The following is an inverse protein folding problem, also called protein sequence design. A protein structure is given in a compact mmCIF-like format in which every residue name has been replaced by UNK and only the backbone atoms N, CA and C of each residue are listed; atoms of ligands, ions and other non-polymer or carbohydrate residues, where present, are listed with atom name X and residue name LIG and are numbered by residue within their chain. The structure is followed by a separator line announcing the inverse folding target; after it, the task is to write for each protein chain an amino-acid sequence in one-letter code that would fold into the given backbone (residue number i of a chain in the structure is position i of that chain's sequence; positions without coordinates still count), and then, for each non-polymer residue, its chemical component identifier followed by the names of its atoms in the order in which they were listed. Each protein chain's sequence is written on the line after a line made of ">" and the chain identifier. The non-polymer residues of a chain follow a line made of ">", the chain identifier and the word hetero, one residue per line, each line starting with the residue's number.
data_IF_639061767133
#
_entry.id   IF_639061767133
#
_cell.length_a   1.000
_cell.length_b   1.000
_cell.length_c   1.000
_cell.angle_alpha   90.00
_cell.angle_beta   90.00
_cell.angle_gamma   90.00
#
_symmetry.space_group_name_H-M   'P 1'
#
loop_
_entity.id
_entity.type
_entity.pdbx_description
1 polymer ?
#
# COMPACT_ATOMS: atom_id res chain seq x y z
N UNK A 1 -5.52 -15.65 10.36
CA UNK A 1 -5.91 -13.92 9.73
C UNK A 1 -4.81 -14.05 8.50
N UNK A 2 -5.17 -13.20 7.72
CA UNK A 2 -3.92 -12.92 6.50
C UNK A 2 -2.75 -12.80 7.14
N UNK A 3 -1.69 -13.50 6.24
CA UNK A 3 -0.18 -12.88 6.18
C UNK A 3 0.01 -11.91 5.91
N UNK A 4 0.64 -10.69 6.51
CA UNK A 4 1.02 -9.33 6.10
C UNK A 4 2.15 -9.29 6.25
N UNK A 5 3.30 -8.91 5.36
CA UNK A 5 4.69 -8.32 5.26
C UNK A 5 4.77 -7.18 4.85
N UNK A 6 5.52 -6.04 5.92
CA UNK A 6 5.35 -5.11 5.44
C UNK A 6 6.22 -4.54 4.37
N UNK A 7 6.76 -4.86 3.00
CA UNK A 7 8.05 -4.62 2.47
C UNK A 7 8.46 -2.58 2.36
N UNK A 8 8.02 -1.90 2.68
CA UNK A 8 7.88 -0.60 2.41
C UNK A 8 6.83 0.42 3.40
N UNK A 9 7.90 0.95 4.10
CA UNK A 9 6.76 1.69 5.19
C UNK A 9 7.17 3.15 5.22
N UNK A 10 8.24 4.08 4.22
CA UNK A 10 8.01 5.24 3.45
C UNK A 10 7.42 6.07 2.80
N UNK A 11 6.95 7.19 2.58
CA UNK A 11 6.05 7.63 1.86
C UNK A 11 7.31 8.06 0.87
N UNK A 12 6.99 9.49 0.35
CA UNK A 12 7.69 10.31 -0.91
C UNK A 12 9.11 10.35 -0.56
N UNK A 13 9.63 10.50 0.78
CA UNK A 13 10.68 11.43 0.97
C UNK A 13 11.19 9.47 1.70
N UNK A 14 12.10 8.83 0.73
CA UNK A 14 13.09 7.71 1.25
C UNK A 14 14.05 7.86 2.63
N UNK A 15 13.74 7.41 3.38
CA UNK A 15 14.45 7.13 4.74
C UNK A 15 15.50 6.01 4.35
N UNK A 16 16.75 6.08 4.98
CA UNK A 16 17.87 5.16 5.11
C UNK A 16 17.02 3.60 5.14
N UNK A 17 16.72 3.48 5.80
CA UNK A 17 16.12 1.79 6.50
C UNK A 17 14.45 1.99 6.34
N UNK A 18 14.53 2.76 5.02
CA UNK A 18 13.14 2.60 4.52
C UNK A 18 12.28 2.70 3.50
N UNK A 19 11.68 1.43 3.02
CA UNK A 19 11.74 1.58 1.47
C UNK A 19 10.48 2.24 1.22
N UNK A 20 9.94 2.75 0.08
CA UNK A 20 8.42 3.36 0.07
C UNK A 20 7.42 2.15 -0.05
N UNK A 21 6.10 2.70 -0.05
CA UNK A 21 4.92 2.31 0.13
C UNK A 21 4.61 0.63 -0.67
N UNK A 22 4.81 -0.63 0.50
CA UNK A 22 3.92 -1.25 -0.41
C UNK A 22 4.13 -2.49 0.93
N UNK A 23 2.68 -3.27 0.85
CA UNK A 23 2.55 -4.55 1.90
C UNK A 23 2.15 -5.44 0.79
N UNK A 24 2.68 -6.67 1.41
CA UNK A 24 2.11 -8.38 0.79
C UNK A 24 1.21 -8.55 1.85
N UNK A 25 0.05 -8.85 1.38
CA UNK A 25 -1.00 -9.68 2.07
C UNK A 25 -1.32 -10.66 1.68
N UNK A 26 -1.25 -12.07 2.18
CA UNK A 26 -0.72 -13.14 1.45
C UNK A 26 -0.28 -13.63 0.20
N UNK A 27 -0.86 -13.44 -0.85
CA UNK A 27 -0.60 -13.38 -2.57
C UNK A 27 -0.51 -12.00 -3.16
N UNK A 28 -1.40 -11.11 -2.55
CA UNK A 28 -1.35 -9.66 -2.99
C UNK A 28 -0.46 -8.50 -2.51
N UNK A 29 0.14 -8.02 -3.15
CA UNK A 29 0.95 -6.75 -3.39
C UNK A 29 0.22 -5.40 -3.57
N UNK A 30 -0.05 -4.76 -2.42
CA UNK A 30 -0.37 -3.59 -1.94
C UNK A 30 0.59 -2.71 -2.16
N UNK A 31 0.52 -1.84 -3.71
CA UNK A 31 1.80 -1.03 -3.50
C UNK A 31 3.23 -1.56 -3.99
N UNK A 32 3.96 -1.09 -4.83
CA UNK A 32 5.40 -1.27 -5.01
C UNK A 32 6.28 -0.13 -5.20
N UNK A 33 6.44 0.89 -4.37
CA UNK A 33 7.52 1.64 -4.67
C UNK A 33 8.78 1.49 -4.29
N UNK A 34 9.61 2.46 -4.77
CA UNK A 34 10.55 2.24 -4.59
C UNK A 34 11.68 1.56 -3.77
N UNK A 35 12.13 0.68 -3.92
CA UNK A 35 13.28 -0.48 -2.82
C UNK A 35 12.17 -2.05 -2.85
N UNK A 36 10.94 -1.45 -2.90
CA UNK A 36 9.85 -2.56 -2.84
C UNK A 36 10.45 -4.27 -3.29
N UNK A 37 10.71 -3.89 -3.97
CA UNK A 37 11.75 -5.24 -5.13
C UNK A 37 12.81 -5.47 -4.41
N UNK A 38 13.78 -4.53 -3.50
CA UNK A 38 15.07 -5.03 -3.58
C UNK A 38 14.62 -5.71 -1.83
N UNK A 39 13.16 -5.45 -1.02
CA UNK A 39 12.83 -5.80 -0.12
C UNK A 39 12.34 -7.42 0.08
N UNK A 40 11.74 -7.65 -1.46
CA UNK A 40 11.02 -8.83 -1.64
C UNK A 40 12.26 -9.82 -1.63
N UNK A 41 13.54 -9.52 -2.34
CA UNK A 41 15.07 -10.36 -2.02
C UNK A 41 15.15 -10.18 -1.04
N UNK A 42 15.57 -9.34 -0.19
CA UNK A 42 15.84 -9.51 1.27
C UNK A 42 15.33 -10.21 2.33
N UNK A 43 13.99 -10.44 2.17
CA UNK A 43 13.39 -11.15 2.90
C UNK A 43 12.62 -12.51 2.27
N UNK A 44 13.70 -13.06 1.42
CA UNK A 44 13.39 -14.42 1.06
C UNK A 44 11.84 -14.61 0.35
N UNK A 45 11.13 -14.06 -0.50
CA UNK A 45 9.98 -13.71 -0.73
C UNK A 45 10.13 -14.56 -2.15
N UNK A 46 9.51 -15.26 -2.66
CA UNK A 46 9.54 -15.59 -3.80
C UNK A 46 8.79 -14.77 -5.08
N UNK A 47 8.88 -14.23 -5.79
CA UNK A 47 7.90 -13.63 -6.71
C UNK A 47 6.79 -14.55 -7.40
N UNK A 48 6.67 -15.93 -7.19
CA UNK A 48 5.72 -16.65 -7.54
C UNK A 48 4.53 -16.70 -6.73
N UNK A 49 5.38 -16.04 -5.64
CA UNK A 49 3.65 -15.81 -4.53
C UNK A 49 3.10 -14.67 -4.57
N UNK A 50 3.50 -13.83 -5.77
CA UNK A 50 2.94 -12.57 -5.48
C UNK A 50 2.22 -12.60 -7.31
N UNK A 51 0.63 -13.37 -6.96
CA UNK A 51 -0.26 -13.41 -7.60
C UNK A 51 -1.09 -11.90 -8.19
N UNK A 52 -0.99 -11.22 -7.22
CA UNK A 52 -1.99 -9.81 -7.47
C UNK A 52 -1.12 -8.78 -7.17
N UNK A 53 -1.70 -7.47 -7.87
CA UNK A 53 -0.91 -6.61 -7.93
C UNK A 53 -1.67 -5.29 -7.77
N UNK A 54 -2.40 -4.92 -6.34
CA UNK A 54 -3.15 -3.51 -6.34
C UNK A 54 -2.45 -2.33 -5.87
N UNK A 55 -2.11 -1.54 -7.29
CA UNK A 55 -1.90 0.00 -7.03
C UNK A 55 -2.77 0.95 -6.67
N UNK A 56 -3.10 1.51 -5.39
CA UNK A 56 -3.85 2.56 -4.85
C UNK A 56 -3.74 3.44 -5.90
N UNK A 57 -2.96 4.31 -6.12
CA UNK A 57 -2.68 5.27 -7.06
C UNK A 57 -1.20 5.59 -8.09
N UNK A 58 -0.81 6.32 -8.90
CA UNK A 58 0.33 6.85 -9.72
C UNK A 58 1.25 7.09 -9.15
N UNK A 59 1.61 7.55 -7.74
CA UNK A 59 3.06 8.20 -7.30
C UNK A 59 3.99 7.32 -7.44
N UNK A 60 5.15 7.92 -7.55
CA UNK A 60 6.57 7.24 -8.05
C UNK A 60 6.90 6.27 -7.01
N UNK A 61 6.02 6.66 -5.22
CA UNK A 61 6.59 6.19 -4.38
C UNK A 61 5.78 5.09 -3.76
N UNK A 62 4.39 4.31 -4.91
CA UNK A 62 3.82 3.73 -5.14
C UNK A 62 3.97 2.58 -5.91
N UNK A 63 4.64 2.95 -6.90
CA UNK A 63 4.73 2.43 -8.39
C UNK A 63 6.23 2.21 -8.68
N UNK A 64 7.00 2.90 -8.24
CA UNK A 64 8.35 2.95 -8.66
C UNK A 64 9.02 1.90 -9.25
N UNK A 65 8.85 0.63 -8.44
CA UNK A 65 9.10 -0.27 -8.92
C UNK A 65 8.49 -1.47 -9.77
N UNK A 66 7.15 -0.82 -10.20
CA UNK A 66 6.51 -1.78 -11.15
C UNK A 66 7.41 -2.85 -11.70
N UNK A 67 8.16 -1.59 -12.95
CA UNK A 67 8.82 -2.27 -13.83
C UNK A 67 9.94 -2.89 -13.57
N UNK A 68 10.01 -2.72 -12.58
CA UNK A 68 11.56 -4.33 -11.61
C UNK A 68 10.55 -5.10 -11.39
N UNK A 69 9.81 -5.43 -10.79
CA UNK A 69 9.23 -6.68 -10.84
C UNK A 69 8.17 -7.15 -11.65
N UNK A 70 8.03 -6.34 -12.43
CA UNK A 70 7.39 -7.48 -14.03
C UNK A 70 8.53 -7.46 -14.49
N UNK A 71 9.69 -6.82 -15.02
CA UNK A 71 11.01 -7.37 -15.56
C UNK A 71 11.08 -8.71 -15.02
N UNK A 72 11.36 -8.76 -13.29
CA UNK A 72 12.00 -9.93 -12.63
C UNK A 72 11.13 -11.07 -12.75
N UNK A 73 9.75 -11.09 -12.67
CA UNK A 73 8.79 -12.22 -13.40
C UNK A 73 9.40 -12.84 -14.26
N UNK A 74 9.14 -11.89 -15.36
CA UNK A 74 9.48 -12.28 -16.79
C UNK A 74 10.87 -12.89 -17.25
N UNK A 75 12.09 -12.07 -16.26
CA UNK A 75 13.32 -12.81 -16.27
C UNK A 75 13.44 -14.44 -15.52
N UNK A 76 12.84 -14.34 -14.47
CA UNK A 76 12.35 -15.78 -13.91
C UNK A 76 11.95 -16.60 -14.45
N UNK A 77 10.79 -16.61 -15.45
CA UNK A 77 10.30 -17.51 -16.47
C UNK A 77 8.89 -17.73 -15.61
N UNK A 78 8.54 -16.91 -14.91
CA UNK A 78 7.02 -16.78 -14.19
C UNK A 78 5.96 -17.65 -14.95
N UNK A 79 5.09 -18.78 -14.77
CA UNK A 79 4.25 -19.69 -15.50
C UNK A 79 3.05 -19.15 -15.26
N UNK A 80 3.05 -18.60 -13.97
CA UNK A 80 1.32 -18.34 -13.51
C UNK A 80 0.82 -16.95 -13.94
N UNK A 81 -0.02 -15.86 -14.36
CA UNK A 81 -0.73 -15.03 -14.62
C UNK A 81 -0.23 -14.13 -13.33
N UNK A 82 0.24 -13.00 -13.69
CA UNK A 82 0.34 -11.58 -12.50
C UNK A 82 -1.04 -10.77 -13.14
N UNK A 83 -2.10 -10.54 -11.97
CA UNK A 83 -3.19 -9.49 -12.29
C UNK A 83 -2.71 -7.88 -11.39
N UNK A 84 -2.72 -7.36 -12.27
CA UNK A 84 -2.71 -5.66 -11.87
C UNK A 84 -3.92 -5.14 -12.03
N UNK A 85 -4.39 -4.49 -11.30
CA UNK A 85 -5.35 -3.76 -10.79
C UNK A 85 -5.38 -2.61 -10.09
N UNK A 86 -6.06 -1.68 -10.53
CA UNK A 86 -6.13 -0.60 -10.66
C UNK A 86 -6.93 0.58 -11.00
N UNK A 87 -7.31 1.67 -10.92
CA UNK A 87 -8.30 3.10 -11.70
C UNK A 87 -7.25 2.57 -13.39
N UNK A 88 -8.76 2.89 -14.04
CA UNK A 88 -8.04 2.87 -15.21
C UNK A 88 -6.91 3.88 -15.71
N UNK A 89 -6.81 5.00 -15.11
CA UNK A 89 -5.87 5.99 -15.22
C UNK A 89 -4.60 5.74 -14.53
N UNK A 90 -4.49 5.15 -13.80
CA UNK A 90 -3.78 4.49 -12.90
C UNK A 90 -2.78 3.21 -13.80
N UNK A 91 -3.48 2.44 -14.54
CA UNK A 91 -3.06 1.01 -15.44
C UNK A 91 -2.55 2.03 -16.77
N UNK A 92 -3.23 3.02 -17.10
CA UNK A 92 -2.34 3.63 -18.61
C UNK A 92 -1.21 4.16 -18.11
N UNK A 93 -0.86 5.14 -16.90
CA UNK A 93 -0.06 4.82 -17.05
C UNK A 93 1.39 4.11 -16.02
N UNK A 94 1.32 2.75 -16.21
CA UNK A 94 1.65 2.17 -15.59
C UNK A 94 2.10 1.51 -17.23
N UNK A 95 0.86 1.01 -17.64
CA UNK A 95 1.35 0.89 -19.46
C UNK A 95 2.31 1.65 -19.81
N UNK A 96 2.36 3.19 -20.03
CA UNK A 96 2.71 4.24 -20.01
C UNK A 96 4.56 3.93 -19.99
N UNK A 97 4.60 3.89 -18.49
CA UNK A 97 6.29 3.55 -18.12
C UNK A 97 6.88 2.68 -18.35
N UNK A 98 5.89 1.34 -18.94
CA UNK A 98 6.47 0.02 -19.50
C UNK A 98 7.21 0.00 -20.66
N UNK A 99 6.59 1.55 -21.83
CA UNK A 99 6.52 1.77 -22.73
C UNK A 99 7.55 2.56 -23.08
N UNK A 100 7.82 3.43 -22.15
CA UNK A 100 9.39 4.69 -21.66
C UNK A 100 10.35 4.06 -21.34
N UNK A 101 10.33 2.73 -20.76
CA UNK A 101 11.74 2.01 -20.00
C UNK A 101 11.64 1.07 -21.41
N UNK A 102 11.02 1.15 -22.36
CA UNK A 102 11.96 0.15 -23.66
C UNK A 102 11.20 -1.01 -23.19
N UNK A 103 10.40 -1.80 -22.36
CA UNK A 103 10.10 -3.02 -22.31
C UNK A 103 10.44 -3.95 -23.45
N UNK A 104 11.42 -5.03 -23.50
CA UNK A 104 11.27 -5.57 -24.87
C UNK A 104 9.68 -6.59 -25.01
N UNK A 105 9.21 -6.57 -25.96
CA UNK A 105 7.90 -7.54 -26.25
C UNK A 105 8.89 -8.92 -25.83
N UNK A 106 9.46 -9.22 -26.40
CA UNK A 106 10.07 -10.81 -25.86
C UNK A 106 10.52 -11.14 -24.41
N UNK A 107 10.59 -10.15 -23.72
CA UNK A 107 10.71 -10.20 -22.15
C UNK A 107 9.39 -10.74 -21.75
N UNK A 108 8.37 -10.25 -22.58
CA UNK A 108 7.21 -10.48 -21.94
C UNK A 108 5.90 -12.05 -22.46
N UNK A 109 6.86 -12.41 -23.57
CA UNK A 109 6.40 -13.27 -24.59
C UNK A 109 5.95 -14.35 -23.44
N UNK A 110 6.35 -14.78 -22.16
CA UNK A 110 6.19 -15.75 -21.55
C UNK A 110 5.46 -15.38 -19.79
N UNK A 111 5.17 -13.80 -19.64
CA UNK A 111 4.56 -13.77 -18.68
C UNK A 111 2.86 -12.58 -19.50
N UNK A 112 2.07 -13.95 -18.67
CA UNK A 112 0.71 -13.45 -18.63
C UNK A 112 0.27 -12.47 -17.61
N UNK A 113 0.42 -11.04 -17.96
CA UNK A 113 0.16 -9.98 -17.48
C UNK A 113 -1.45 -9.70 -17.91
N UNK A 114 -2.57 -9.75 -16.85
CA UNK A 114 -3.61 -9.54 -16.66
C UNK A 114 -3.81 -8.28 -16.15
N UNK A 115 -4.73 -7.21 -16.45
CA UNK A 115 -5.09 -5.79 -16.51
C UNK A 115 -6.26 -5.49 -16.24
N UNK A 116 -6.46 -5.03 -14.71
CA UNK A 116 -7.62 -5.23 -14.31
C UNK A 116 -8.41 -3.81 -13.66
N UNK A 117 -9.09 -3.30 -14.39
CA UNK A 117 -9.66 -2.10 -14.19
C UNK A 117 -10.50 -2.34 -12.47
N UNK A 118 -10.40 -1.41 -11.63
CA UNK A 118 -11.56 -1.51 -10.73
C UNK A 118 -12.33 -1.94 -10.39
N UNK A 119 -13.25 -1.59 -11.50
CA UNK A 119 -14.76 -1.68 -11.77
C UNK A 119 -14.95 -3.60 -12.36
N UNK A 120 -13.71 -4.06 -12.51
CA UNK A 120 -13.76 -5.56 -13.24
C UNK A 120 -13.10 -6.48 -12.15
N UNK A 121 -12.23 -6.08 -11.03
CA UNK A 121 -11.43 -6.99 -10.01
C UNK A 121 -12.03 -7.59 -9.43
N UNK A 122 -13.41 -7.37 -9.36
CA UNK A 122 -14.12 -7.86 -8.03
C UNK A 122 -13.34 -7.75 -6.86
N UNK A 123 -12.70 -6.61 -6.64
CA UNK A 123 -12.28 -6.13 -5.20
C UNK A 123 -12.78 -5.17 -4.69
N UNK A 124 -12.99 -5.34 -3.55
CA UNK A 124 -13.80 -4.08 -2.51
C UNK A 124 -12.82 -2.75 -2.50
N UNK A 125 -13.38 -1.74 -3.34
CA UNK A 125 -12.56 -0.61 -2.98
C UNK A 125 -13.01 0.66 -2.83
N UNK A 126 -12.70 1.88 -2.58
CA UNK A 126 -13.24 2.91 -2.24
C UNK A 126 -12.62 4.43 -2.24
N UNK A 127 -12.38 5.42 -2.87
CA UNK A 127 -11.67 6.62 -3.06
C UNK A 127 -11.12 7.05 -2.16
N UNK A 128 -10.43 7.27 -1.66
CA UNK A 128 -9.64 8.54 -0.74
C UNK A 128 -9.75 9.57 -1.36
N UNK A 129 -9.17 10.72 -0.21
CA UNK A 129 -8.70 12.42 -0.71
C UNK A 129 -7.69 12.12 -1.17
N UNK A 130 -7.04 12.17 -2.47
CA UNK A 130 -5.51 12.49 -2.72
C UNK A 130 -5.71 12.48 -4.04
N UNK A 131 -4.71 13.28 -5.18
CA UNK A 131 -4.21 13.98 -6.35
C UNK A 131 -2.85 13.15 -6.51
N UNK A 132 -2.67 12.49 -7.51
CA UNK A 132 -3.89 11.57 -8.35
C UNK A 132 -4.51 10.58 -7.54
N UNK A 133 -5.97 10.40 -8.18
CA UNK A 133 -6.92 9.81 -7.18
C UNK A 133 -6.22 8.53 -6.82
N UNK A 134 -6.15 8.27 -5.65
CA UNK A 134 -5.88 7.39 -4.60
C UNK A 134 -7.35 6.18 -4.20
N UNK A 135 -6.98 4.90 -4.39
CA UNK A 135 -8.36 4.24 -3.82
C UNK A 135 -7.59 3.08 -2.86
N UNK A 136 -8.29 2.96 -2.06
CA UNK A 136 -7.85 2.19 -1.05
C UNK A 136 -8.86 0.78 -1.17
N UNK A 137 -8.07 -0.28 -0.64
CA UNK A 137 -8.26 -1.57 -0.76
C UNK A 137 -9.25 -2.54 0.56
N UNK A 138 -10.44 -3.47 0.27
CA UNK A 138 -10.48 -4.44 1.73
C UNK A 138 -10.45 -5.80 0.70
N UNK A 139 -9.03 -6.50 1.69
CA UNK A 139 -9.15 -7.78 1.41
C UNK A 139 -9.64 -8.93 2.49
N UNK A 140 -10.24 -10.00 2.13
CA UNK A 140 -10.31 -10.92 3.66
C UNK A 140 -9.76 -12.27 2.85
N UNK A 141 -9.23 -12.75 4.40
CA UNK A 141 -8.71 -14.43 4.03
C UNK A 141 -9.92 -15.02 4.17
N UNK A 142 -9.73 -16.32 3.52
CA UNK A 142 -10.38 -17.62 3.95
C UNK A 142 -11.49 -18.06 4.72
N UNK A 143 -11.08 -16.96 5.96
CA UNK A 143 -11.68 -17.23 7.63
C UNK A 143 -12.70 -15.95 7.68
N UNK A 144 -12.63 -15.18 6.70
CA UNK A 144 -13.38 -13.74 6.21
C UNK A 144 -12.60 -12.91 6.98
N UNK A 145 -11.64 -12.83 7.35
CA UNK A 145 -11.06 -11.59 8.41
C UNK A 145 -10.50 -10.77 7.09
N UNK A 146 -10.53 -9.42 7.71
CA UNK A 146 -10.86 -8.42 7.05
C UNK A 146 -9.28 -7.34 7.05
N UNK A 147 -8.68 -7.09 5.90
CA UNK A 147 -7.36 -5.85 6.20
C UNK A 147 -7.95 -4.81 4.79
N UNK A 148 -7.91 -3.79 5.59
CA UNK A 148 -7.92 -2.35 4.78
C UNK A 148 -7.14 -1.97 5.21
N UNK A 149 -6.44 -1.26 3.57
CA UNK A 149 -5.22 -0.50 3.04
C UNK A 149 -5.58 0.70 2.39
N UNK A 150 -5.49 1.78 3.03
CA UNK A 150 -5.94 2.96 2.60
C UNK A 150 -5.47 3.93 1.49
N UNK A 151 -3.91 3.61 1.18
CA UNK A 151 -2.87 3.92 0.33
C UNK A 151 -3.00 5.72 0.97
N UNK A 152 -2.52 6.83 0.21
CA UNK A 152 -2.86 8.07 0.33
C UNK A 152 -4.11 8.94 0.33
N UNK A 153 -4.44 9.36 1.89
CA UNK A 153 -5.29 9.82 1.65
C UNK A 153 -5.97 11.07 3.19
N UNK A 154 -6.26 12.11 3.01
CA UNK A 154 -7.19 12.80 3.86
C UNK A 154 -8.01 11.64 4.49
N UNK A 155 -8.10 11.97 6.00
CA UNK A 155 -9.38 11.69 6.81
C UNK A 155 -10.31 12.05 5.98
N UNK A 156 -11.45 10.94 6.20
CA UNK A 156 -12.67 11.47 5.75
C UNK A 156 -13.89 10.28 6.03
N UNK A 157 -14.76 10.78 6.29
CA UNK A 157 -16.26 10.23 6.19
C UNK A 157 -16.15 8.28 5.23
N UNK A 158 -16.12 8.83 4.49
CA UNK A 158 -15.82 7.80 3.49
C UNK A 158 -14.77 6.25 3.44
N UNK A 159 -13.47 6.98 3.75
CA UNK A 159 -12.46 6.16 4.39
C UNK A 159 -12.86 5.25 5.40
N UNK A 160 -13.43 5.94 6.97
CA UNK A 160 -14.06 5.74 8.26
C UNK A 160 -15.12 4.53 7.82
N UNK A 161 -16.42 4.91 6.74
CA UNK A 161 -17.18 3.89 6.36
C UNK A 161 -16.65 2.15 5.75
N UNK A 162 -15.95 2.84 5.11
CA UNK A 162 -15.26 1.69 4.76
C UNK A 162 -14.15 0.65 5.19
N UNK A 163 -13.41 1.20 6.52
CA UNK A 163 -12.77 0.73 7.02
C UNK A 163 -13.94 0.12 8.02
N UNK A 164 -15.04 -0.14 8.22
CA UNK A 164 -15.94 -0.34 9.19
C UNK A 164 -15.38 -1.70 9.58
N UNK A 165 -15.95 -2.22 11.17
CA UNK A 165 -15.38 -3.41 11.52
C UNK A 165 -14.38 -4.32 11.25
N UNK A 166 -13.47 -3.22 10.42
CA UNK A 166 -12.11 -4.22 9.85
C UNK A 166 -11.18 -4.74 10.77
N UNK A 167 -10.67 -5.97 10.66
CA UNK A 167 -9.65 -6.67 11.50
C UNK A 167 -8.41 -6.12 12.06
N UNK A 168 -7.50 -5.07 10.39
CA UNK A 168 -7.24 -4.47 10.31
C UNK A 168 -7.06 -3.68 9.52
N UNK A 169 -6.58 -2.37 10.53
CA UNK A 169 -6.14 -1.02 8.97
C UNK A 169 -4.91 -0.69 9.21
N UNK A 170 -4.85 -0.54 7.63
CA UNK A 170 -3.30 -0.18 7.66
C UNK A 170 -3.82 1.60 6.88
N UNK A 171 -3.00 2.06 7.44
CA UNK A 171 -3.34 3.61 7.11
C UNK A 171 -2.10 4.21 7.22
N UNK A 172 -1.65 5.19 5.83
CA UNK A 172 -1.30 6.58 6.23
C UNK A 172 -1.02 7.35 7.21
N UNK A 173 0.41 7.32 7.79
CA UNK A 173 0.07 8.47 8.93
C UNK A 173 1.67 9.09 8.07
N UNK A 174 1.62 10.08 7.29
CA UNK A 174 2.71 10.95 6.39
C UNK A 174 2.99 12.41 7.47
N UNK A 175 2.17 12.48 8.44
CA UNK A 175 2.71 13.86 9.33
C UNK A 175 2.28 13.46 11.09
N UNK A 176 2.77 14.20 11.64
CA UNK A 176 2.35 14.22 13.31
C UNK A 176 0.92 15.10 13.89
N UNK A 177 0.37 14.66 14.27
CA UNK A 177 -0.56 16.02 14.80
C UNK A 177 -0.38 17.10 15.06
N UNK A 178 0.55 18.08 15.33
CA UNK A 178 0.99 19.10 14.94
C UNK A 178 1.22 19.66 13.28
N UNK A 179 0.67 18.88 12.72
CA UNK A 179 1.03 19.34 11.13
C UNK A 179 -0.38 18.67 10.49
N UNK A 180 -1.16 18.64 11.28
CA UNK A 180 -2.70 18.17 10.79
C UNK A 180 -2.76 19.71 9.57
N UNK A 181 -2.53 21.07 9.63
CA UNK A 181 -3.36 21.73 8.74
C UNK A 181 -2.35 21.69 7.20
N UNK A 182 -0.90 21.31 7.62
CA UNK A 182 -0.42 20.61 6.10
C UNK A 182 -0.37 19.69 5.71
N UNK A 183 -1.09 18.52 6.05
CA UNK A 183 -1.69 17.33 6.06
C UNK A 183 -2.63 17.38 5.28
N UNK A 184 -3.18 18.57 5.62
CA UNK A 184 -5.01 18.85 5.21
C UNK A 184 -4.64 19.31 3.53
N UNK A 185 -3.45 20.38 3.51
CA UNK A 185 -3.40 20.99 2.15
C UNK A 185 -2.67 19.87 1.22
N UNK A 186 -2.17 19.15 1.89
CA UNK A 186 -1.65 18.27 0.98
C UNK A 186 -2.35 16.79 0.54
N UNK A 187 -3.45 16.48 1.23
CA UNK A 187 -4.45 15.63 0.92
C UNK A 187 -3.80 14.28 1.96
N UNK A 188 -3.23 14.78 2.86
CA UNK A 188 -2.76 13.30 3.65
C UNK A 188 -3.33 13.24 5.60
N UNK A 189 -2.69 12.33 5.71
CA UNK A 189 -3.32 12.05 6.91
C UNK A 189 -2.25 12.45 7.81
N UNK A 190 -2.29 12.67 9.02
CA UNK A 190 -1.80 12.65 10.46
C UNK A 190 -1.73 11.67 11.40
N UNK A 191 -0.90 10.88 12.43
CA UNK A 191 -0.93 9.83 13.13
C UNK A 191 -2.38 10.04 13.98
N UNK A 192 -2.50 11.10 14.17
CA UNK A 192 -4.07 10.96 15.30
C UNK A 192 -5.05 11.02 14.42
N UNK A 193 -5.32 11.52 13.28
CA UNK A 193 -6.16 11.59 12.53
C UNK A 193 -6.84 10.06 11.59
N UNK A 194 -5.42 8.99 11.84
CA UNK A 194 -5.65 8.06 11.01
C UNK A 194 -6.14 6.90 12.30
N UNK A 195 -5.74 7.27 13.93
CA UNK A 195 -6.45 6.46 14.70
C UNK A 195 -7.84 7.47 15.36
N UNK A 196 -8.66 8.32 15.22
CA UNK A 196 -9.96 9.04 14.81
C UNK A 196 -10.49 7.86 13.78
N UNK A 197 -9.80 7.71 12.48
CA UNK A 197 -10.53 6.64 11.39
C UNK A 197 -10.82 5.49 11.89
N UNK A 198 -9.49 5.00 12.59
CA UNK A 198 -9.59 3.56 13.37
C UNK A 198 -10.58 3.42 13.98
N UNK A 199 -10.56 4.11 15.56
CA UNK A 199 -11.79 4.47 16.58
C UNK A 199 -13.52 4.21 15.97
N UNK A 200 -13.61 5.56 14.97
CA UNK A 200 -15.14 5.77 14.45
C UNK A 200 -15.39 4.39 13.61
N UNK A 201 -14.57 4.08 13.14
CA UNK A 201 -14.77 2.57 12.07
C UNK A 201 -15.07 1.44 12.90
N UNK A 202 -14.40 1.41 14.68
CA UNK A 202 -14.22 0.05 15.58
C UNK A 202 -13.89 -0.73 14.89
N UNK A 203 -12.50 -0.48 14.11
CA UNK A 203 -11.31 -1.72 13.71
C UNK A 203 -10.63 -2.33 14.86
N UNK A 204 -10.14 -3.66 14.83
CA UNK A 204 -9.30 -4.05 16.02
C UNK A 204 -8.46 -3.73 16.44
N UNK A 205 -7.29 -3.25 14.95
CA UNK A 205 -6.36 -2.99 15.05
C UNK A 205 -5.75 -1.72 14.26
N UNK A 206 -5.06 -0.58 14.33
CA UNK A 206 -4.89 0.06 13.32
C UNK A 206 -2.88 -0.50 13.06
N UNK A 207 -2.84 -0.07 12.41
CA UNK A 207 -1.03 0.06 11.62
C UNK A 207 -1.18 0.77 10.94
N UNK A 208 0.20 1.67 11.42
CA UNK A 208 0.24 3.07 10.75
C UNK A 208 1.64 3.20 9.95
N UNK A 209 1.31 3.67 9.06
CA UNK A 209 2.50 3.44 7.32
C UNK A 209 2.13 4.63 6.98
N UNK A 210 3.96 5.06 5.64
CA UNK A 210 3.76 5.98 4.77
C UNK A 210 4.36 6.78 5.99
N UNK A 211 5.54 6.49 6.70
CA UNK A 211 5.76 7.77 7.19
C UNK A 211 7.23 8.85 6.24
N UNK A 212 7.36 9.96 6.42
CA UNK A 212 7.83 11.11 5.58
C UNK A 212 8.81 11.85 6.68
N UNK A 213 8.48 11.57 8.28
CA UNK A 213 9.16 11.71 9.06
C UNK A 213 10.31 10.73 9.85
N UNK A 214 11.53 11.40 10.74
CA UNK A 214 12.64 10.50 11.24
C UNK A 214 12.33 9.69 12.53
N UNK A 215 12.95 8.68 12.74
CA UNK A 215 12.58 7.27 13.65
C UNK A 215 11.96 8.04 15.01
N UNK A 216 12.59 9.23 15.55
CA UNK A 216 12.37 9.74 16.79
C UNK A 216 10.20 10.47 16.87
N UNK A 217 10.44 11.35 15.80
CA UNK A 217 8.98 11.61 15.42
C UNK A 217 8.20 10.24 15.04
N UNK A 218 8.50 9.22 14.50
CA UNK A 218 7.48 8.44 14.13
C UNK A 218 6.81 7.79 15.64
N UNK A 219 7.97 7.32 16.77
CA UNK A 219 7.89 7.02 18.27
C UNK A 219 6.63 8.00 18.40
N UNK A 220 6.87 9.23 18.40
CA UNK A 220 5.91 10.52 18.65
C UNK A 220 4.61 10.37 18.11
N UNK A 221 4.11 10.22 16.51
CA UNK A 221 3.17 9.94 16.14
C UNK A 221 2.33 9.17 16.72
N UNK A 222 3.00 7.62 17.05
CA UNK A 222 2.46 6.47 17.58
C UNK A 222 1.81 6.70 18.85
N UNK A 223 2.60 7.40 19.64
CA UNK A 223 2.08 8.02 20.96
C UNK A 223 0.86 9.01 20.64
N UNK A 224 0.70 9.64 19.80
CA UNK A 224 -0.01 10.75 19.85
C UNK A 224 -1.50 10.04 19.79
N UNK A 225 -1.46 8.80 18.37
CA UNK A 225 -2.66 7.98 18.11
C UNK A 225 -2.63 7.04 19.11
N UNK A 226 -1.87 6.24 19.66
CA UNK A 226 -2.05 5.31 21.05
C UNK A 226 -3.26 6.10 22.31
N UNK A 227 -2.69 7.54 22.10
CA UNK A 227 -3.91 8.43 22.76
C UNK A 227 -5.79 8.19 22.40
N UNK A 228 -5.77 7.84 21.48
CA UNK A 228 -6.81 7.80 20.78
C UNK A 228 -8.02 6.40 20.75
N UNK A 229 -6.54 5.78 20.15
CA UNK A 229 -6.72 4.41 19.56
C UNK A 229 -5.35 3.06 19.77
N UNK A 230 -5.53 2.83 21.61
CA UNK A 230 -5.02 1.96 21.99
C UNK A 230 -4.00 1.22 21.29
N UNK A 231 -4.81 0.36 20.56
CA UNK A 231 -4.75 -0.77 19.95
C UNK A 231 -3.98 -0.70 18.20
N UNK A 232 -2.66 0.49 18.30
CA UNK A 232 -2.31 0.95 16.99
C UNK A 232 -0.54 0.35 17.44
N UNK A 233 0.12 0.17 15.97
CA UNK A 233 1.37 0.04 15.97
C UNK A 233 2.16 0.71 14.93
N UNK A 234 2.88 1.13 15.01
CA UNK A 234 4.13 1.80 13.81
C UNK A 234 4.26 0.93 12.84
N UNK A 235 4.70 0.78 11.61
CA UNK A 235 4.96 -0.56 10.72
C UNK A 235 6.23 -0.20 10.53
N UNK A 236 7.20 -1.12 10.26
CA UNK A 236 8.34 -0.98 9.65
C UNK A 236 8.46 -2.16 8.55
N UNK A 237 9.61 -1.69 7.73
CA UNK A 237 10.19 -2.90 6.85
C UNK A 237 10.44 -4.17 7.36
N UNK A 238 9.89 -5.37 7.01
CA UNK A 238 10.28 -6.60 7.27
C UNK A 238 9.32 -6.79 8.43
N UNK A 239 8.22 -5.88 9.05
CA UNK A 239 7.47 -6.50 10.02
C UNK A 239 6.55 -7.67 9.44
N UNK A 240 6.11 -8.54 10.35
CA UNK A 240 5.10 -9.70 9.49
C UNK A 240 3.86 -9.68 10.55
N UNK A 241 3.26 -9.48 10.62
CA UNK A 241 1.42 -9.68 11.32
C UNK A 241 1.21 -11.24 10.89
N UNK A 242 0.63 -11.60 11.89
CA UNK A 242 -0.39 -13.10 11.55
C UNK A 242 -1.48 -13.22 12.30
#
# INVERSE_FOLDING_TARGET
>A
MPMITFLGTSGGLLAKDRSCAGVLVDDTLLDCGFGVLKNIRRFGIPLDRVDRILISHAHADHCGDFVGIIWAMALERRKKPVQVVGASGTLDRLHTILDIYGTPKELLRNLTVAWDPLERAGIEYCEGIHFPENHAYRLHDGAGKSVVYTGDTAMSSRITDFARDADILIHESTFRGKDGTFARLTNHSTAPQAAVVARDADVKRLVLTHFTMPPADIRKALLEAKKIFPNTIAARDGLVLR
#
